data_IF_479892238648
#
_entry.id   IF_479892238648
#
_cell.length_a   1.000
_cell.length_b   1.000
_cell.length_c   1.000
_cell.angle_alpha   90.00
_cell.angle_beta   90.00
_cell.angle_gamma   90.00
#
_symmetry.space_group_name_H-M   'P 1'
#
loop_
_entity.id
_entity.type
_entity.pdbx_description
1 polymer ?
#
# COMPACT_ATOMS: atom_id res chain seq x y z
N UNK A 1 26.45 6.11 1.79
CA UNK A 1 27.06 7.47 1.55
C UNK A 1 26.05 8.15 1.00
N UNK A 2 26.21 10.14 1.57
CA UNK A 2 25.17 10.74 1.29
C UNK A 2 25.63 11.20 -0.54
N UNK A 3 24.89 10.72 -1.35
CA UNK A 3 25.25 11.64 -3.35
C UNK A 3 25.10 12.81 -2.63
N UNK A 4 26.72 13.87 -2.89
CA UNK A 4 26.10 15.37 -2.24
C UNK A 4 25.41 15.76 -4.16
N UNK A 5 24.59 16.07 -3.90
CA UNK A 5 23.28 16.69 -5.09
C UNK A 5 23.97 18.04 -5.68
N UNK A 6 24.48 18.04 -7.06
CA UNK A 6 24.94 19.64 -6.95
C UNK A 6 23.81 20.16 -8.30
N UNK A 7 23.95 21.42 -7.53
CA UNK A 7 22.59 22.12 -8.63
C UNK A 7 23.87 22.94 -9.51
N UNK A 8 23.77 22.68 -10.67
CA UNK A 8 24.66 24.15 -11.52
C UNK A 8 23.63 24.61 -12.73
N UNK A 9 24.19 25.67 -12.59
CA UNK A 9 23.59 27.04 -13.77
C UNK A 9 24.55 27.31 -14.62
N UNK A 10 24.18 27.41 -15.82
CA UNK A 10 25.17 27.88 -17.11
C UNK A 10 24.44 29.22 -17.35
N UNK A 11 25.52 29.98 -16.84
CA UNK A 11 24.80 31.62 -17.77
C UNK A 11 24.98 32.03 -18.83
N UNK A 12 25.33 33.10 -19.06
CA UNK A 12 24.74 34.15 -21.12
C UNK A 12 25.79 33.72 -21.78
N UNK A 13 27.03 32.79 -21.17
CA UNK A 13 28.18 32.96 -22.92
C UNK A 13 27.63 31.72 -23.52
N UNK A 14 27.58 32.28 -25.07
CA UNK A 14 27.04 31.05 -25.90
C UNK A 14 27.93 30.06 -25.99
N UNK A 15 29.02 29.93 -25.62
CA UNK A 15 29.97 28.36 -25.44
C UNK A 15 29.50 27.60 -23.95
N UNK A 16 29.57 28.38 -22.61
CA UNK A 16 28.91 27.90 -21.80
C UNK A 16 26.89 27.20 -22.46
N UNK A 17 26.27 27.84 -23.03
CA UNK A 17 25.20 27.11 -23.25
C UNK A 17 24.75 26.17 -24.17
N UNK A 18 26.30 26.37 -25.11
CA UNK A 18 26.29 25.14 -26.02
C UNK A 18 27.20 23.84 -25.55
N UNK A 19 27.38 24.40 -24.58
CA UNK A 19 28.29 23.33 -23.40
C UNK A 19 27.18 22.94 -22.69
N UNK A 20 26.06 23.72 -21.71
CA UNK A 20 25.06 23.44 -20.67
C UNK A 20 24.06 22.35 -21.99
N UNK A 21 23.65 22.62 -23.50
CA UNK A 21 22.99 21.96 -24.32
C UNK A 21 23.39 20.57 -24.68
N UNK A 22 25.17 20.18 -25.27
CA UNK A 22 25.85 19.02 -25.57
C UNK A 22 27.22 19.12 -24.58
N UNK A 23 27.54 18.57 -23.33
CA UNK A 23 28.65 18.39 -22.92
C UNK A 23 29.46 17.30 -23.41
N UNK A 24 30.68 17.86 -23.87
CA UNK A 24 31.72 16.85 -24.72
C UNK A 24 32.72 16.48 -23.63
N UNK A 25 33.40 17.29 -22.83
CA UNK A 25 34.14 17.04 -21.85
C UNK A 25 33.81 17.22 -20.13
N UNK A 26 35.11 16.78 -18.94
CA UNK A 26 34.69 17.01 -17.68
C UNK A 26 34.91 18.33 -17.42
N UNK A 27 34.52 19.12 -16.99
CA UNK A 27 34.79 20.74 -16.93
C UNK A 27 35.01 21.01 -15.09
N UNK A 28 34.21 20.09 -14.35
CA UNK A 28 34.61 20.40 -13.26
C UNK A 28 35.57 19.43 -12.66
N UNK A 29 36.41 18.70 -13.84
CA UNK A 29 37.59 17.72 -13.42
C UNK A 29 37.12 16.77 -12.24
N UNK A 30 36.32 16.21 -11.98
CA UNK A 30 35.91 15.27 -11.13
C UNK A 30 35.96 13.52 -10.85
N UNK A 31 36.95 13.56 -10.14
CA UNK A 31 37.95 11.82 -10.55
C UNK A 31 35.98 11.09 -9.74
N UNK A 32 35.50 11.12 -9.79
CA UNK A 32 34.07 10.22 -8.42
C UNK A 32 32.45 10.44 -9.89
N UNK A 33 31.99 9.35 -9.29
CA UNK A 33 30.50 9.27 -10.46
C UNK A 33 29.65 10.09 -9.34
N UNK A 34 29.63 11.34 -10.19
CA UNK A 34 28.35 12.19 -9.59
C UNK A 34 27.27 12.67 -10.38
N UNK A 35 26.15 12.84 -9.28
CA UNK A 35 25.19 13.21 -10.13
C UNK A 35 24.69 14.58 -10.18
N UNK A 36 24.99 15.30 -11.44
CA UNK A 36 24.46 16.92 -10.97
C UNK A 36 23.30 17.33 -11.90
N UNK A 37 22.27 18.02 -11.27
CA UNK A 37 21.50 18.62 -12.14
C UNK A 37 21.89 19.73 -12.46
N UNK A 38 21.61 20.39 -13.33
CA UNK A 38 21.52 21.44 -14.92
C UNK A 38 20.56 22.00 -15.11
N UNK A 39 20.42 23.56 -15.04
CA UNK A 39 19.71 24.58 -15.48
C UNK A 39 20.33 25.06 -16.32
N UNK A 40 19.65 25.33 -17.79
CA UNK A 40 20.37 25.82 -18.86
C UNK A 40 19.63 27.02 -18.95
N UNK A 41 20.06 28.09 -19.35
CA UNK A 41 19.97 30.09 -19.07
C UNK A 41 18.48 29.72 -20.44
N UNK A 42 17.26 29.91 -19.68
CA UNK A 42 16.42 30.04 -21.13
C UNK A 42 15.67 28.63 -21.08
N UNK A 43 15.79 27.60 -20.29
CA UNK A 43 15.10 26.13 -20.70
C UNK A 43 14.29 26.17 -19.36
N UNK A 44 13.06 26.16 -19.31
CA UNK A 44 12.58 25.44 -18.69
C UNK A 44 12.37 24.36 -17.58
N UNK A 45 13.55 23.40 -17.89
CA UNK A 45 13.53 21.63 -17.77
C UNK A 45 15.05 22.35 -17.28
N UNK A 46 15.04 21.08 -15.67
CA UNK A 46 15.67 21.05 -15.12
C UNK A 46 16.47 19.32 -15.59
N UNK A 47 18.16 19.22 -16.28
CA UNK A 47 18.41 17.94 -17.18
C UNK A 47 19.74 17.30 -15.94
N UNK A 48 19.68 15.61 -16.14
CA UNK A 48 20.17 15.46 -14.93
C UNK A 48 21.46 15.23 -15.83
N UNK A 49 22.72 15.07 -15.62
CA UNK A 49 24.28 14.82 -15.82
C UNK A 49 24.79 14.12 -14.68
N UNK A 50 25.81 13.01 -15.45
CA UNK A 50 26.23 12.13 -14.68
C UNK A 50 27.85 12.10 -15.42
N UNK A 51 29.07 12.46 -14.31
CA UNK A 51 30.30 12.12 -14.70
C UNK A 51 30.47 10.73 -14.49
N UNK A 52 30.74 10.09 -15.66
CA UNK A 52 31.55 8.54 -15.18
C UNK A 52 32.75 8.62 -15.20
N UNK A 53 33.44 7.82 -14.57
CA UNK A 53 35.36 7.33 -15.05
C UNK A 53 35.51 7.26 -16.24
N UNK A 54 35.55 8.26 -16.67
CA UNK A 54 36.35 9.08 -18.23
C UNK A 54 35.61 10.03 -19.14
N UNK A 55 36.65 10.57 -19.48
CA UNK A 55 35.83 12.36 -20.23
C UNK A 55 34.99 12.42 -20.92
N UNK A 56 33.95 11.62 -20.56
CA UNK A 56 32.25 11.11 -21.14
C UNK A 56 31.14 11.50 -20.18
N UNK A 57 30.15 12.14 -20.38
CA UNK A 57 29.16 12.84 -19.57
C UNK A 57 27.75 12.54 -20.51
N UNK A 58 26.94 11.29 -20.08
CA UNK A 58 25.82 10.71 -19.90
C UNK A 58 24.22 11.85 -19.73
N UNK A 59 23.60 11.75 -20.44
CA UNK A 59 22.45 12.60 -19.98
C UNK A 59 21.46 11.73 -20.24
N UNK A 60 20.48 11.93 -19.40
CA UNK A 60 19.15 11.64 -18.85
C UNK A 60 17.97 12.44 -18.90
N UNK A 61 17.38 12.56 -19.93
CA UNK A 61 15.89 13.36 -20.26
C UNK A 61 14.96 12.58 -19.64
N UNK A 62 14.47 13.25 -18.56
CA UNK A 62 13.03 13.01 -17.12
C UNK A 62 12.10 14.30 -17.87
N UNK A 63 11.40 13.81 -18.72
CA UNK A 63 9.96 14.66 -19.64
C UNK A 63 10.36 15.16 -20.71
N UNK A 64 10.25 13.78 -21.74
CA UNK A 64 10.15 14.25 -22.99
C UNK A 64 8.19 12.97 -23.05
N UNK A 65 6.79 13.66 -22.98
CA UNK A 65 6.03 13.18 -23.29
C UNK A 65 5.42 13.06 -24.83
N UNK A 66 6.33 13.54 -26.11
CA UNK A 66 6.36 13.41 -27.23
C UNK A 66 6.69 11.74 -27.36
N UNK A 67 5.67 11.16 -27.79
CA UNK A 67 5.89 9.51 -27.95
C UNK A 67 6.72 9.51 -29.40
N UNK A 68 7.72 9.89 -29.90
CA UNK A 68 8.42 10.36 -31.17
C UNK A 68 9.85 9.82 -31.10
N UNK A 69 10.22 9.56 -30.07
CA UNK A 69 12.01 8.93 -30.24
C UNK A 69 11.66 7.45 -29.37
N UNK A 70 12.44 6.56 -30.38
CA UNK A 70 12.08 5.33 -30.12
C UNK A 70 13.50 4.79 -29.20
N UNK A 71 13.59 5.14 -27.76
CA UNK A 71 14.12 4.87 -27.53
C UNK A 71 13.82 3.29 -26.35
N UNK A 72 14.60 2.43 -26.15
CA UNK A 72 14.43 1.08 -25.34
C UNK A 72 14.49 1.68 -23.62
N UNK A 73 13.31 2.09 -23.36
CA UNK A 73 13.09 2.79 -22.05
C UNK A 73 13.43 1.42 -20.68
N UNK A 74 12.94 2.24 -19.49
CA UNK A 74 13.22 1.48 -18.65
C UNK A 74 13.82 0.35 -18.34
N UNK A 75 13.33 -1.04 -17.31
CA UNK A 75 14.37 -1.42 -16.94
C UNK A 75 14.89 -2.81 -17.84
N UNK A 76 13.83 -3.23 -18.56
CA UNK A 76 14.08 -4.66 -19.37
C UNK A 76 14.62 -3.46 -20.59
N UNK A 77 14.55 -2.63 -21.18
CA UNK A 77 15.12 -2.29 -22.11
C UNK A 77 16.48 -1.92 -22.09
N UNK A 78 16.90 -0.94 -20.78
CA UNK A 78 18.22 -0.67 -20.11
C UNK A 78 19.14 -1.85 -20.16
N UNK A 79 18.62 -3.29 -19.55
CA UNK A 79 18.96 -4.74 -19.73
C UNK A 79 19.39 -5.13 -20.66
N UNK A 80 18.52 -4.86 -22.13
CA UNK A 80 18.98 -5.50 -23.07
C UNK A 80 20.16 -4.73 -24.03
N UNK A 81 20.32 -2.93 -23.35
CA UNK A 81 21.24 -2.20 -23.81
C UNK A 81 22.86 -3.00 -23.42
N UNK A 82 22.56 -2.83 -22.10
CA UNK A 82 23.73 -3.68 -21.46
C UNK A 82 24.33 -4.93 -22.35
N UNK A 83 23.53 -5.81 -22.35
CA UNK A 83 23.27 -7.01 -23.43
C UNK A 83 23.94 -6.61 -24.59
N UNK A 84 23.85 -5.47 -25.38
CA UNK A 84 24.08 -5.03 -26.83
C UNK A 84 25.66 -4.62 -26.48
N UNK A 85 25.72 -3.82 -25.29
CA UNK A 85 27.46 -3.72 -25.64
C UNK A 85 28.22 -4.83 -25.28
N UNK A 86 27.97 -5.59 -24.60
CA UNK A 86 29.03 -6.73 -23.48
C UNK A 86 28.75 -7.82 -25.19
N UNK A 87 27.77 -8.17 -25.61
CA UNK A 87 27.88 -8.94 -26.77
C UNK A 87 28.20 -8.42 -28.13
N UNK A 88 27.92 -7.21 -27.84
CA UNK A 88 28.90 -6.17 -29.50
C UNK A 88 27.69 -6.81 -30.64
N UNK A 89 26.31 -6.41 -30.12
CA UNK A 89 25.31 -6.91 -31.18
C UNK A 89 24.47 -5.64 -31.48
N UNK A 90 23.35 -5.45 -32.38
CA UNK A 90 22.63 -4.19 -32.51
C UNK A 90 21.41 -4.21 -32.56
N UNK A 91 20.68 -3.83 -31.73
CA UNK A 91 19.31 -4.03 -31.74
C UNK A 91 18.43 -2.50 -32.38
N UNK A 92 17.66 -3.30 -32.84
CA UNK A 92 16.46 -2.65 -33.88
C UNK A 92 15.39 -2.58 -33.53
N UNK A 93 14.55 -1.18 -33.22
CA UNK A 93 12.78 -1.64 -32.78
C UNK A 93 11.60 -1.70 -33.71
N UNK A 94 11.51 -3.04 -34.20
CA UNK A 94 10.52 -2.78 -35.40
C UNK A 94 9.19 -2.65 -35.20
N UNK A 95 8.70 -3.09 -33.49
CA UNK A 95 7.53 -2.18 -33.55
C UNK A 95 6.91 -1.81 -32.21
N UNK A 96 5.70 -1.75 -31.62
CA UNK A 96 5.50 -1.36 -30.30
C UNK A 96 4.29 -1.60 -30.51
N UNK A 97 3.91 -2.84 -29.22
CA UNK A 97 2.46 -3.34 -29.63
C UNK A 97 1.85 -2.72 -27.75
N UNK A 98 0.32 -2.49 -28.04
CA UNK A 98 -0.13 -2.51 -26.71
C UNK A 98 -0.56 -3.89 -25.73
N UNK A 99 -0.31 -4.78 -26.20
CA UNK A 99 -0.57 -5.78 -26.00
C UNK A 99 0.42 -6.69 -25.77
N UNK A 100 0.72 -7.73 -24.64
CA UNK A 100 1.59 -9.26 -24.33
C UNK A 100 1.29 -9.70 -25.47
N UNK A 101 0.28 -10.57 -25.06
CA UNK A 101 -0.29 -11.34 -26.42
C UNK A 101 -1.53 -12.48 -25.88
N UNK A 102 -2.70 -12.42 -26.32
CA UNK A 102 -3.66 -13.34 -25.99
C UNK A 102 -3.83 -14.42 -27.30
N UNK A 103 -4.19 -15.61 -26.47
CA UNK A 103 -4.62 -16.44 -27.75
C UNK A 103 -6.16 -16.57 -27.92
N UNK A 104 -6.51 -16.47 -29.17
CA UNK A 104 -7.28 -16.69 -29.80
C UNK A 104 -8.03 -17.42 -30.16
N UNK A 105 -8.98 -18.81 -29.28
CA UNK A 105 -8.93 -20.26 -30.23
C UNK A 105 -10.22 -20.12 -31.32
N UNK A 106 -10.60 -19.26 -31.74
CA UNK A 106 -10.93 -19.32 -32.67
C UNK A 106 -10.56 -19.19 -34.25
N UNK A 107 -9.50 -18.59 -34.07
CA UNK A 107 -8.49 -18.12 -35.21
C UNK A 107 -7.41 -19.07 -35.30
N UNK A 108 -7.05 -19.55 -33.78
CA UNK A 108 -5.78 -20.15 -33.39
C UNK A 108 -4.72 -19.06 -33.73
N UNK A 109 -4.59 -18.70 -33.05
CA UNK A 109 -3.91 -17.36 -33.18
C UNK A 109 -3.48 -16.56 -32.28
N UNK A 110 -2.11 -15.99 -32.27
CA UNK A 110 -1.70 -15.21 -30.99
C UNK A 110 -1.69 -13.47 -31.62
N UNK A 111 -2.52 -12.65 -30.73
CA UNK A 111 -1.88 -11.92 -30.91
C UNK A 111 -0.78 -10.41 -30.11
N UNK A 112 -0.46 -9.65 -30.43
CA UNK A 112 0.56 -8.62 -29.88
C UNK A 112 1.82 -8.86 -30.03
N UNK A 113 2.64 -9.04 -28.74
CA UNK A 113 4.29 -9.80 -28.88
C UNK A 113 4.27 -11.34 -29.37
N UNK A 114 3.58 -11.51 -28.42
CA UNK A 114 3.41 -13.46 -28.60
C UNK A 114 3.13 -13.61 -30.55
N UNK A 115 2.05 -12.65 -30.55
CA UNK A 115 1.98 -13.07 -32.24
C UNK A 115 3.17 -12.96 -33.12
N UNK A 116 3.59 -11.53 -33.25
CA UNK A 116 4.69 -11.53 -33.79
C UNK A 116 6.14 -12.52 -33.45
N UNK A 117 6.23 -12.98 -32.26
CA UNK A 117 7.32 -13.74 -32.20
C UNK A 117 6.78 -15.40 -32.56
N UNK A 118 5.77 -15.52 -32.76
CA UNK A 118 4.82 -16.71 -33.06
C UNK A 118 5.16 -16.62 -34.66
N UNK A 119 4.97 -15.18 -35.70
CA UNK A 119 4.71 -15.73 -37.16
C UNK A 119 6.68 -15.63 -37.22
N UNK A 120 7.99 -15.43 -36.41
CA UNK A 120 9.31 -14.45 -36.87
C UNK A 120 9.28 -13.65 -37.30
N UNK A 121 8.50 -12.46 -37.17
CA UNK A 121 8.61 -11.21 -37.35
C UNK A 121 9.59 -10.28 -36.56
N UNK A 122 9.42 -10.42 -35.24
CA UNK A 122 10.91 -10.35 -34.19
C UNK A 122 11.41 -11.75 -33.81
N UNK A 123 13.09 -11.01 -33.59
CA UNK A 123 13.59 -11.83 -32.92
C UNK A 123 13.48 -12.40 -31.08
N UNK A 124 13.11 -10.92 -30.36
CA UNK A 124 13.25 -10.49 -28.80
C UNK A 124 11.80 -9.66 -28.88
N UNK A 125 11.01 -10.33 -27.95
CA UNK A 125 9.91 -9.13 -27.30
C UNK A 125 10.66 -8.48 -26.10
N UNK A 126 10.89 -7.00 -25.56
CA UNK A 126 11.43 -6.59 -24.91
C UNK A 126 10.15 -5.29 -23.97
N UNK A 127 9.88 -6.69 -22.76
CA UNK A 127 8.80 -6.28 -21.83
C UNK A 127 8.75 -7.17 -20.96
N UNK A 128 7.83 -6.51 -19.53
CA UNK A 128 7.91 -7.41 -18.31
C UNK A 128 6.49 -8.63 -19.08
N UNK A 129 7.06 -9.69 -19.51
CA UNK A 129 6.53 -11.13 -20.21
C UNK A 129 6.94 -12.04 -19.12
N UNK A 130 5.53 -11.99 -18.43
CA UNK A 130 4.73 -13.52 -17.11
C UNK A 130 5.28 -14.67 -18.52
N UNK A 131 5.65 -15.66 -17.53
CA UNK A 131 5.44 -17.13 -18.29
C UNK A 131 4.35 -17.97 -17.66
N UNK A 132 3.67 -18.66 -18.82
CA UNK A 132 3.05 -19.33 -18.62
C UNK A 132 3.28 -20.91 -19.24
N UNK A 133 3.02 -21.86 -19.12
CA UNK A 133 2.78 -23.03 -19.67
C UNK A 133 2.37 -23.27 -21.66
N UNK A 134 1.23 -22.38 -21.71
CA UNK A 134 1.13 -21.97 -23.15
C UNK A 134 2.10 -21.48 -23.99
N UNK A 135 2.51 -20.39 -23.53
CA UNK A 135 3.35 -19.04 -23.70
C UNK A 135 4.80 -19.87 -24.36
N UNK A 136 5.05 -20.97 -22.82
CA UNK A 136 6.13 -21.88 -23.26
C UNK A 136 6.33 -22.86 -24.04
N UNK A 137 5.07 -23.19 -24.71
CA UNK A 137 4.93 -24.01 -26.08
C UNK A 137 5.48 -23.60 -27.13
N UNK A 138 4.92 -22.22 -27.35
CA UNK A 138 5.27 -21.37 -28.71
C UNK A 138 6.15 -20.82 -29.04
N UNK A 139 6.86 -19.87 -27.65
CA UNK A 139 8.01 -19.14 -27.68
C UNK A 139 9.23 -19.57 -26.17
N UNK A 140 10.58 -18.97 -26.49
CA UNK A 140 11.44 -19.59 -25.29
C UNK A 140 11.40 -17.87 -24.67
N UNK A 141 11.58 -18.25 -23.24
CA UNK A 141 11.97 -17.08 -21.84
C UNK A 141 13.26 -17.45 -21.68
N UNK A 142 13.63 -15.92 -21.76
CA UNK A 142 15.24 -15.88 -20.91
C UNK A 142 14.97 -16.50 -19.20
N UNK A 143 16.45 -16.38 -18.32
CA UNK A 143 16.03 -16.44 -17.11
C UNK A 143 15.86 -15.25 -16.28
N UNK A 144 14.57 -15.11 -15.40
CA UNK A 144 14.07 -14.28 -15.33
C UNK A 144 14.82 -12.97 -14.77
N UNK A 145 14.27 -11.70 -15.37
CA UNK A 145 15.03 -10.49 -14.64
C UNK A 145 14.17 -10.23 -12.97
N UNK A 146 12.99 -10.21 -13.17
CA UNK A 146 12.41 -9.92 -11.89
C UNK A 146 11.46 -11.17 -11.50
N UNK A 147 11.46 -10.60 -10.45
CA UNK A 147 10.30 -12.30 -9.47
C UNK A 147 9.51 -11.04 -9.21
N UNK A 148 8.18 -11.30 -9.23
CA UNK A 148 6.87 -10.39 -8.44
C UNK A 148 6.40 -11.42 -7.44
N UNK A 149 4.78 -11.03 -7.33
CA UNK A 149 3.69 -12.03 -6.74
C UNK A 149 2.80 -11.61 -7.58
N UNK A 150 1.85 -12.31 -7.93
CA UNK A 150 0.73 -12.38 -7.90
C UNK A 150 -0.26 -11.26 -6.73
N UNK A 151 -1.47 -10.22 -7.26
CA UNK A 151 -1.85 -9.64 -5.96
C UNK A 151 -2.95 -9.78 -6.14
N UNK A 152 -4.32 -9.50 -5.33
CA UNK A 152 -5.55 -8.94 -5.53
C UNK A 152 -5.71 -7.06 -4.99
N UNK A 153 -5.98 -6.35 -5.77
CA UNK A 153 -6.33 -4.68 -5.86
C UNK A 153 -7.79 -4.57 -5.60
N UNK A 154 -8.08 -4.00 -4.33
CA UNK A 154 -9.36 -3.29 -4.57
C UNK A 154 -9.55 -2.33 -3.70
N UNK A 155 -10.08 -0.86 -3.94
CA UNK A 155 -10.11 0.45 -3.42
C UNK A 155 -10.31 0.06 -2.44
N UNK A 156 -9.31 0.95 -1.31
CA UNK A 156 -9.37 0.82 0.20
C UNK A 156 -10.41 1.41 0.87
N UNK A 157 -11.40 0.97 1.36
CA UNK A 157 -12.68 1.41 2.00
C UNK A 157 -12.03 2.36 3.13
N UNK A 158 -13.38 3.63 3.29
CA UNK A 158 -13.14 5.23 4.09
C UNK A 158 -13.21 4.49 5.52
N UNK A 159 -13.78 3.24 5.43
CA UNK A 159 -14.35 3.07 7.20
C UNK A 159 -13.18 2.45 8.08
N UNK A 160 -13.34 3.30 8.98
CA UNK A 160 -11.99 3.12 10.29
C UNK A 160 -13.25 2.42 10.70
N UNK A 161 -12.64 0.99 11.09
CA UNK A 161 -13.27 0.19 11.58
C UNK A 161 -12.97 0.23 13.18
N UNK A 162 -13.13 1.47 14.43
CA UNK A 162 -12.27 1.31 15.43
C UNK A 162 -13.16 0.32 16.27
N UNK A 163 -12.76 -0.52 16.21
CA UNK A 163 -13.25 -1.60 17.28
C UNK A 163 -13.44 -1.41 18.24
N UNK A 164 -15.34 -0.84 18.29
CA UNK A 164 -15.45 -0.42 19.64
C UNK A 164 -15.24 -1.40 20.97
N UNK A 165 -15.01 -2.29 20.70
CA UNK A 165 -14.40 -3.60 22.25
C UNK A 165 -13.25 -2.42 22.59
N UNK A 166 -12.27 -2.06 21.83
CA UNK A 166 -11.25 -1.50 22.44
C UNK A 166 -11.76 -0.27 23.66
N UNK A 167 -13.04 0.18 23.21
CA UNK A 167 -13.44 1.59 24.19
C UNK A 167 -14.18 0.44 25.02
N UNK A 168 -15.07 -0.52 25.07
CA UNK A 168 -15.77 -1.44 26.15
C UNK A 168 -15.10 -2.36 26.67
N UNK A 169 -14.02 -2.19 27.06
CA UNK A 169 -13.36 -3.13 28.39
C UNK A 169 -13.48 -2.89 29.85
N UNK A 170 -14.48 -2.72 29.62
CA UNK A 170 -15.20 -2.42 31.12
C UNK A 170 -15.69 -3.05 32.14
N UNK A 171 -16.16 -4.48 31.46
CA UNK A 171 -16.42 -5.90 32.56
C UNK A 171 -15.84 -5.62 34.02
N UNK A 172 -13.86 -6.03 33.51
CA UNK A 172 -12.97 -5.88 34.78
C UNK A 172 -12.96 -5.05 35.56
N UNK A 173 -13.51 -3.89 35.48
CA UNK A 173 -13.44 -2.60 36.05
C UNK A 173 -14.49 -2.66 36.70
N UNK A 174 -15.70 -3.03 36.33
CA UNK A 174 -16.88 -2.89 37.08
C UNK A 174 -16.90 -3.76 37.93
N UNK A 175 -16.21 -5.03 38.01
CA UNK A 175 -16.25 -6.02 39.28
C UNK A 175 -15.10 -5.66 39.76
N UNK A 176 -13.76 -4.87 39.70
CA UNK A 176 -13.45 -4.33 40.91
C UNK A 176 -14.01 -3.43 41.38
N UNK A 177 -15.10 -2.42 40.46
CA UNK A 177 -15.26 -1.21 41.47
C UNK A 177 -16.67 -1.32 42.76
N UNK A 178 -17.30 -2.62 42.20
CA UNK A 178 -18.22 -3.42 43.08
C UNK A 178 -17.49 -4.17 44.18
N UNK A 179 -16.56 -4.72 43.81
CA UNK A 179 -15.38 -5.38 44.95
C UNK A 179 -14.80 -3.79 46.00
N UNK A 180 -14.55 -2.89 45.39
CA UNK A 180 -13.96 -2.18 46.17
C UNK A 180 -15.01 -1.02 47.22
N UNK A 181 -16.51 -1.30 46.53
CA UNK A 181 -17.47 -0.49 47.15
C UNK A 181 -17.48 -1.44 48.83
N UNK A 182 -17.66 -2.74 48.14
CA UNK A 182 -18.14 -3.54 49.48
C UNK A 182 -17.25 -3.45 50.52
N UNK A 183 -15.90 -3.44 50.34
CA UNK A 183 -14.50 -3.53 51.00
C UNK A 183 -14.52 -1.95 51.81
N UNK A 184 -14.73 -1.01 51.62
CA UNK A 184 -14.79 0.18 51.98
C UNK A 184 -15.93 0.44 52.75
N UNK A 185 -17.82 0.22 52.39
CA UNK A 185 -18.47 0.09 52.99
C UNK A 185 -18.49 -0.99 54.08
N UNK A 186 -17.67 -1.77 54.68
CA UNK A 186 -17.59 -3.05 55.39
C UNK A 186 -16.87 -2.42 56.98
N UNK A 187 -15.67 -1.41 56.13
CA UNK A 187 -14.67 -0.54 56.55
C UNK A 187 -15.40 0.55 57.47
N UNK A 188 -16.11 1.22 56.89
CA UNK A 188 -16.86 2.58 57.01
C UNK A 188 -17.90 1.46 58.06
N UNK A 189 -18.73 0.45 58.25
CA UNK A 189 -19.51 -0.28 59.29
C UNK A 189 -19.13 -0.38 60.32
N UNK A 190 -17.94 -0.42 60.31
CA UNK A 190 -17.11 -1.26 61.48
C UNK A 190 -16.67 -0.01 62.17
N UNK A 191 -16.20 1.11 61.64
CA UNK A 191 -15.51 2.36 62.28
C UNK A 191 -17.02 3.08 62.75
N UNK A 192 -18.54 2.90 62.50
CA UNK A 192 -19.79 3.66 63.26
C UNK A 192 -20.90 3.25 62.47
N UNK A 193 -22.32 2.61 63.28
CA UNK A 193 -23.25 2.11 63.27
C UNK A 193 -24.05 3.14 62.15
N UNK A 194 -23.79 2.79 61.14
CA UNK A 194 -24.73 3.38 59.99
C UNK A 194 -25.00 1.64 59.08
N UNK A 195 -25.77 1.47 58.63
CA UNK A 195 -26.58 0.58 57.21
C UNK A 195 -25.38 0.34 56.41
N UNK A 196 -25.17 -0.86 56.48
CA UNK A 196 -24.06 -1.52 55.46
C UNK A 196 -24.70 -0.89 53.90
N UNK A 197 -25.72 -1.17 53.32
CA UNK A 197 -26.29 -1.23 52.01
C UNK A 197 -26.44 0.09 51.85
N UNK A 198 -26.63 1.46 52.67
CA UNK A 198 -27.03 3.12 52.62
C UNK A 198 -25.30 3.10 52.13
N UNK A 199 -24.33 2.64 52.94
CA UNK A 199 -22.61 2.90 52.77
C UNK A 199 -22.24 2.43 51.22
N UNK A 200 -22.75 1.27 50.90
CA UNK A 200 -22.27 0.39 49.98
C UNK A 200 -22.51 1.29 48.59
N UNK A 201 -23.81 1.97 48.30
CA UNK A 201 -24.95 2.90 47.43
C UNK A 201 -23.38 3.90 46.90
N UNK A 202 -23.62 4.82 48.48
CA UNK A 202 -23.02 5.74 48.46
C UNK A 202 -20.78 5.96 48.16
N UNK A 203 -20.54 4.70 48.55
CA UNK A 203 -19.29 4.33 48.05
C UNK A 203 -19.22 4.17 46.58
N UNK A 204 -20.08 3.46 46.24
CA UNK A 204 -19.88 3.42 44.59
C UNK A 204 -20.24 4.55 43.78
N UNK A 205 -20.64 5.75 44.26
CA UNK A 205 -20.65 6.59 43.40
C UNK A 205 -19.47 7.73 43.72
N UNK A 206 -18.69 7.35 45.06
CA UNK A 206 -17.47 7.75 45.38
C UNK A 206 -16.45 7.52 44.84
N UNK A 207 -16.25 5.88 44.22
CA UNK A 207 -15.28 4.96 43.42
C UNK A 207 -15.18 5.45 42.16
N UNK A 208 -17.07 5.64 41.82
CA UNK A 208 -17.41 6.18 40.24
C UNK A 208 -16.42 7.34 39.95
N UNK A 209 -16.86 8.15 40.83
CA UNK A 209 -16.42 9.55 40.51
C UNK A 209 -14.34 9.39 40.70
N UNK A 210 -13.60 8.80 42.02
CA UNK A 210 -12.27 8.47 41.46
C UNK A 210 -12.19 7.84 40.42
N UNK A 211 -12.47 7.42 40.17
CA UNK A 211 -12.08 6.48 38.24
C UNK A 211 -12.62 7.66 37.21
N UNK A 212 -13.26 8.59 37.15
CA UNK A 212 -13.54 9.73 36.32
C UNK A 212 -12.26 10.88 36.60
N UNK A 213 -11.39 10.40 37.25
CA UNK A 213 -10.47 11.56 38.06
C UNK A 213 -10.90 12.74 38.52
N UNK A 214 -12.49 12.37 39.73
CA UNK A 214 -13.08 13.77 40.46
C UNK A 214 -12.21 12.98 42.16
N UNK A 215 -12.24 14.29 42.75
CA UNK A 215 -11.33 14.20 44.11
C UNK A 215 -12.76 13.77 44.91
N UNK A 216 -12.71 13.22 46.16
CA UNK A 216 -13.45 12.91 47.24
C UNK A 216 -14.21 14.03 47.57
N UNK A 217 -15.72 14.38 47.93
CA UNK A 217 -16.20 15.76 48.34
C UNK A 217 -15.83 15.88 49.97
N UNK A 218 -15.52 14.67 50.45
CA UNK A 218 -15.09 15.04 52.13
C UNK A 218 -14.04 13.56 52.54
N UNK A 219 -13.34 14.17 53.02
CA UNK A 219 -12.21 13.17 53.73
C UNK A 219 -12.46 12.21 54.92
N UNK A 220 -12.18 11.27 54.83
CA UNK A 220 -12.51 10.44 56.30
C UNK A 220 -11.38 10.59 56.86
N UNK A 221 -11.41 10.84 58.20
CA UNK A 221 -11.02 11.22 59.49
C UNK A 221 -9.94 10.32 59.89
N UNK A 222 -10.15 8.69 60.04
CA UNK A 222 -9.31 7.60 60.08
C UNK A 222 -8.70 7.54 59.30
N UNK A 223 -7.23 7.43 59.91
CA UNK A 223 -6.16 7.16 58.79
C UNK A 223 -6.14 5.85 57.75
N UNK A 224 -7.07 4.45 58.27
CA UNK A 224 -6.93 3.45 57.73
C UNK A 224 -7.69 3.34 56.35
N UNK A 225 -8.67 4.43 56.38
CA UNK A 225 -9.23 4.83 55.45
C UNK A 225 -9.09 5.55 54.25
N UNK A 226 -8.36 6.56 54.86
CA UNK A 226 -7.35 7.20 54.06
C UNK A 226 -5.91 6.93 53.29
N UNK A 227 -5.35 5.51 54.13
CA UNK A 227 -5.03 4.93 53.04
C UNK A 227 -5.12 4.10 52.24
N UNK A 228 -6.90 3.49 52.86
CA UNK A 228 -7.54 2.98 51.40
C UNK A 228 -7.88 3.79 50.30
N UNK A 229 -8.35 4.92 50.61
CA UNK A 229 -8.68 6.09 49.40
C UNK A 229 -7.17 6.40 48.65
N UNK A 230 -6.50 6.63 49.26
CA UNK A 230 -5.23 6.93 48.08
C UNK A 230 -4.42 5.66 47.36
N UNK A 231 -4.72 4.33 47.98
CA UNK A 231 -4.22 3.51 46.90
C UNK A 231 -5.17 3.30 46.16
N UNK A 232 -6.68 3.04 46.43
CA UNK A 232 -7.49 3.32 44.96
C UNK A 232 -7.18 4.37 44.00
N UNK A 233 -7.06 6.00 44.75
CA UNK A 233 -6.57 6.84 43.52
C UNK A 233 -5.50 6.54 42.84
N UNK A 234 -4.43 6.23 43.67
CA UNK A 234 -3.15 5.45 42.53
C UNK A 234 -3.51 4.39 41.74
N UNK A 235 -4.43 3.24 41.83
CA UNK A 235 -5.17 2.75 41.10
C UNK A 235 -5.61 2.86 40.24
N UNK A 236 -6.76 3.78 40.22
CA UNK A 236 -7.55 4.47 38.99
C UNK A 236 -6.60 5.42 38.50
N UNK A 237 -5.42 6.12 38.86
CA UNK A 237 -4.34 6.97 37.99
C UNK A 237 -4.19 5.62 36.86
N UNK A 238 -2.98 4.80 37.37
CA UNK A 238 -2.92 3.47 36.55
C UNK A 238 -3.74 3.00 35.61
N UNK A 239 -4.50 2.39 36.05
CA UNK A 239 -5.55 2.24 35.22
C UNK A 239 -6.07 2.97 33.62
N UNK A 240 -6.40 4.74 33.92
CA UNK A 240 -6.17 6.07 32.92
C UNK A 240 -5.43 5.55 32.42
N UNK A 241 -4.00 5.23 32.81
CA UNK A 241 -2.65 5.93 32.23
C UNK A 241 -2.76 4.77 30.89
N UNK A 242 -3.34 3.55 31.45
CA UNK A 242 -3.20 1.90 30.56
C UNK A 242 -4.41 2.10 29.62
N UNK A 243 -5.20 2.48 29.91
CA UNK A 243 -6.27 2.59 28.85
C UNK A 243 -6.25 3.65 27.90
N UNK A 244 -5.69 4.88 28.31
CA UNK A 244 -5.58 5.69 27.48
C UNK A 244 -4.25 5.50 26.26
N UNK A 245 -3.26 5.05 26.69
CA UNK A 245 -1.78 4.34 26.27
C UNK A 245 -3.11 3.24 25.20
N UNK A 246 -3.45 2.38 25.55
CA UNK A 246 -3.95 1.31 24.54
C UNK A 246 -4.52 1.68 23.69
N UNK A 247 -5.76 2.96 24.01
CA UNK A 247 -6.52 3.49 22.92
C UNK A 247 -5.46 3.98 22.36
N UNK A 248 -4.28 5.04 22.42
CA UNK A 248 -3.84 5.88 21.52
C UNK A 248 -2.97 4.96 20.80
N UNK A 249 -2.21 3.73 21.03
CA UNK A 249 -2.35 2.36 19.92
C UNK A 249 -2.97 2.28 19.43
N UNK A 250 -4.43 1.95 19.34
CA UNK A 250 -5.36 1.53 18.48
C UNK A 250 -5.47 2.49 17.57
N UNK A 251 -5.85 3.76 17.91
CA UNK A 251 -6.29 4.67 17.29
C UNK A 251 -4.78 5.40 16.16
N UNK A 252 -3.43 4.81 16.60
CA UNK A 252 -2.73 5.61 16.11
C UNK A 252 -2.42 4.46 14.53
N UNK A 253 -2.97 2.87 14.71
CA UNK A 253 -2.64 2.08 13.61
C UNK A 253 -3.79 1.99 12.81
N UNK A 254 -3.93 2.25 11.73
CA UNK A 254 -5.05 1.95 11.12
C UNK A 254 -5.30 0.93 9.99
N UNK A 255 -6.13 -0.05 10.85
CA UNK A 255 -6.21 -1.26 10.05
C UNK A 255 -8.00 -1.12 9.67
N UNK A 256 -7.44 -1.24 8.37
CA UNK A 256 -9.10 -1.18 7.90
C UNK A 256 -9.52 -3.00 7.14
N UNK A 257 -10.40 -2.77 7.85
CA UNK A 257 -11.63 -3.66 7.39
C UNK A 257 -11.56 -4.21 6.31
N UNK A 258 -10.90 -5.15 5.57
CA UNK A 258 -10.83 -5.94 4.16
C UNK A 258 -12.06 -6.59 4.22
N UNK A 259 -12.78 -6.71 3.14
CA UNK A 259 -14.10 -7.33 3.04
C UNK A 259 -13.71 -8.87 2.82
N UNK A 260 -11.97 -9.23 2.35
CA UNK A 260 -12.06 -10.77 2.59
C UNK A 260 -10.27 -10.76 2.63
N UNK A 261 -9.51 -11.07 3.24
CA UNK A 261 -8.02 -11.69 3.31
C UNK A 261 -7.67 -12.60 2.42
N UNK A 262 -8.47 -13.71 2.18
CA UNK A 262 -7.97 -14.69 1.20
C UNK A 262 -8.46 -14.95 -0.29
N UNK A 263 -7.77 -15.83 -0.96
CA UNK A 263 -8.74 -16.05 -1.88
C UNK A 263 -9.94 -17.10 -2.15
N UNK A 264 -10.07 -17.61 -0.67
CA UNK A 264 -11.08 -18.57 -0.82
C UNK A 264 -12.35 -17.78 -0.08
N UNK A 265 -12.15 -16.45 0.60
CA UNK A 265 -12.93 -16.07 0.80
C UNK A 265 -13.45 -15.14 -0.16
N UNK A 266 -12.68 -14.80 -0.48
CA UNK A 266 -12.99 -13.33 -1.89
C UNK A 266 -14.43 -14.85 -3.12
N UNK A 267 -13.77 -16.37 -2.84
CA UNK A 267 -14.65 -16.59 -4.21
C UNK A 267 -15.89 -16.85 -3.41
N UNK A 268 -16.17 -17.06 -1.46
CA UNK A 268 -17.59 -17.19 -0.93
C UNK A 268 -18.21 -15.98 -1.19
N UNK A 269 -17.53 -14.33 -0.97
CA UNK A 269 -18.37 -13.34 -0.64
C UNK A 269 -18.39 -13.08 -2.07
N UNK A 270 -19.86 -13.23 -2.75
CA UNK A 270 -20.36 -12.54 -3.95
C UNK A 270 -20.33 -11.29 -4.05
N UNK A 271 -19.56 -10.22 -3.16
CA UNK A 271 -20.05 -8.93 -3.18
C UNK A 271 -19.10 -8.04 -4.12
N UNK A 272 -17.86 -8.95 -4.88
CA UNK A 272 -17.07 -8.41 -5.85
C UNK A 272 -16.66 -9.05 -7.30
N UNK A 273 -17.11 -8.07 -8.03
CA UNK A 273 -16.42 -8.96 -9.58
C UNK A 273 -14.94 -9.50 -9.76
N UNK A 274 -14.17 -9.91 -10.43
CA UNK A 274 -13.07 -9.93 -10.63
C UNK A 274 -12.68 -9.06 -12.47
N UNK A 275 -11.68 -8.08 -12.04
CA UNK A 275 -11.11 -7.60 -13.55
C UNK A 275 -10.03 -7.61 -13.78
N UNK A 276 -9.50 -7.86 -14.92
CA UNK A 276 -7.76 -8.24 -15.07
C UNK A 276 -7.86 -7.27 -16.55
N UNK A 277 -6.61 -7.29 -16.82
CA UNK A 277 -6.01 -6.63 -17.94
C UNK A 277 -5.93 -7.70 -19.37
N UNK A 278 -6.71 -6.77 -20.16
CA UNK A 278 -7.57 -7.30 -21.28
C UNK A 278 -6.07 -8.38 -22.07
N UNK A 279 -6.06 -9.41 -22.72
CA UNK A 279 -4.63 -9.94 -23.58
C UNK A 279 -3.37 -10.51 -22.75
N UNK A 280 -3.66 -9.72 -21.41
CA UNK A 280 -3.07 -10.42 -20.19
C UNK A 280 -2.92 -11.45 -20.02
N UNK A 281 -1.39 -12.11 -19.26
CA UNK A 281 -1.30 -13.48 -18.98
C UNK A 281 -2.71 -13.93 -18.00
N UNK A 282 -3.01 -12.85 -17.16
CA UNK A 282 -3.76 -13.09 -15.68
C UNK A 282 -5.37 -13.69 -16.98
N UNK A 283 -5.76 -12.50 -17.76
CA UNK A 283 -6.61 -13.21 -19.15
C UNK A 283 -6.91 -14.70 -19.28
N UNK A 284 -5.49 -15.03 -19.90
CA UNK A 284 -5.70 -16.03 -20.60
C UNK A 284 -5.48 -17.20 -19.54
N UNK A 285 -4.93 -16.99 -18.48
CA UNK A 285 -4.71 -18.38 -17.57
C UNK A 285 -6.36 -18.28 -16.47
N UNK A 286 -7.07 -17.02 -16.58
CA UNK A 286 -8.39 -17.37 -16.34
C UNK A 286 -9.52 -18.12 -16.88
N UNK A 287 -9.10 -17.68 -18.06
CA UNK A 287 -9.78 -18.15 -19.18
C UNK A 287 -9.59 -20.00 -19.65
N UNK A 288 -8.31 -20.22 -19.79
CA UNK A 288 -8.05 -21.77 -20.02
C UNK A 288 -7.83 -22.04 -18.97
N UNK A 289 -7.25 -22.24 -17.76
CA UNK A 289 -7.29 -23.05 -16.91
C UNK A 289 -8.26 -23.94 -16.02
N UNK A 290 -8.16 -25.08 -15.92
CA UNK A 290 -9.60 -26.57 -15.46
C UNK A 290 -9.02 -26.52 -14.33
N UNK A 291 -8.03 -25.85 -13.46
CA UNK A 291 -8.22 -25.59 -11.38
C UNK A 291 -9.54 -25.35 -11.20
N UNK A 292 -10.43 -25.90 -10.52
CA UNK A 292 -11.73 -25.50 -9.80
C UNK A 292 -11.76 -24.21 -9.06
N UNK A 293 -10.62 -23.80 -8.35
CA UNK A 293 -10.75 -22.71 -7.96
C UNK A 293 -10.59 -21.21 -9.34
N UNK A 294 -10.07 -21.29 -10.39
CA UNK A 294 -9.78 -20.65 -11.14
C UNK A 294 -11.19 -20.49 -12.18
N UNK A 295 -11.86 -21.91 -12.10
CA UNK A 295 -12.98 -21.71 -12.64
C UNK A 295 -14.15 -20.99 -11.78
N UNK A 296 -13.81 -21.11 -10.92
CA UNK A 296 -14.91 -20.36 -9.92
C UNK A 296 -14.33 -18.37 -10.33
N UNK A 297 -13.17 -18.31 -10.41
CA UNK A 297 -12.82 -16.92 -10.56
C UNK A 297 -13.27 -16.63 -12.29
N UNK A 298 -13.46 -17.33 -12.84
CA UNK A 298 -13.80 -17.32 -13.93
C UNK A 298 -15.14 -17.20 -13.93
N UNK A 299 -16.24 -17.48 -12.98
CA UNK A 299 -17.54 -17.01 -13.37
C UNK A 299 -17.57 -15.75 -12.61
N UNK A 300 -17.24 -15.13 -11.64
CA UNK A 300 -17.12 -13.71 -11.61
C UNK A 300 -16.21 -12.38 -12.38
N UNK A 301 -15.40 -13.25 -13.57
CA UNK A 301 -14.76 -12.60 -14.23
C UNK A 301 -15.63 -11.29 -15.18
N UNK A 302 -15.30 -10.36 -15.00
CA UNK A 302 -16.18 -9.46 -15.84
C UNK A 302 -15.87 -9.48 -17.44
N UNK A 303 -16.98 -9.25 -18.04
CA UNK A 303 -17.54 -9.82 -19.57
C UNK A 303 -16.15 -9.37 -20.23
N UNK A 304 -15.73 -9.75 -21.29
CA UNK A 304 -14.44 -9.44 -22.02
C UNK A 304 -14.97 -8.08 -23.02
N UNK A 305 -15.72 -7.92 -23.14
CA UNK A 305 -15.92 -6.04 -23.55
C UNK A 305 -15.31 -5.32 -22.53
N UNK A 306 -15.78 -5.66 -21.89
CA UNK A 306 -15.60 -4.23 -20.42
C UNK A 306 -14.34 -4.70 -19.34
N UNK A 307 -13.30 -5.46 -20.42
CA UNK A 307 -12.08 -5.49 -19.70
C UNK A 307 -10.90 -4.20 -20.03
N UNK A 308 -10.47 -3.67 -18.98
CA UNK A 308 -9.60 -2.29 -19.53
C UNK A 308 -8.48 -2.57 -20.67
N UNK A 309 -8.10 -1.72 -21.38
CA UNK A 309 -7.07 -2.10 -22.06
C UNK A 309 -5.97 -1.14 -21.93
N UNK A 310 -6.06 0.03 -20.42
CA UNK A 310 -4.65 0.30 -20.06
C UNK A 310 -5.22 0.73 -18.92
N UNK A 311 -3.69 0.55 -17.98
CA UNK A 311 -3.44 1.00 -16.95
C UNK A 311 -4.24 1.72 -15.97
N UNK A 312 -4.74 2.81 -16.49
CA UNK A 312 -5.51 3.52 -15.99
C UNK A 312 -7.09 3.53 -16.22
N UNK A 313 -7.40 3.00 -17.37
CA UNK A 313 -9.03 2.89 -16.75
C UNK A 313 -9.34 1.48 -16.11
N UNK A 314 -8.07 0.43 -15.74
CA UNK A 314 -8.35 -0.80 -15.09
C UNK A 314 -8.15 0.06 -13.47
N UNK A 315 -7.36 0.87 -13.50
CA UNK A 315 -6.98 1.42 -12.08
C UNK A 315 -8.71 2.29 -11.65
N UNK A 316 -9.43 3.15 -12.62
CA UNK A 316 -10.42 4.06 -12.85
C UNK A 316 -12.01 3.06 -12.48
N UNK A 317 -11.39 1.61 -13.00
CA UNK A 317 -12.66 0.59 -12.97
C UNK A 317 -12.73 0.10 -11.39
N UNK A 318 -11.47 -0.19 -10.55
CA UNK A 318 -11.38 -0.41 -9.20
C UNK A 318 -12.33 0.51 -8.57
N UNK A 319 -11.71 2.06 -8.92
CA UNK A 319 -12.52 3.28 -7.64
C UNK A 319 -13.85 3.39 -8.05
N UNK A 320 -14.00 3.11 -9.29
CA UNK A 320 -15.31 3.44 -9.57
C UNK A 320 -16.54 2.09 -9.21
N UNK A 321 -16.46 1.31 -9.75
CA UNK A 321 -16.97 -0.04 -9.67
C UNK A 321 -16.67 -1.06 -8.49
N UNK A 322 -17.61 -1.80 -7.66
CA UNK A 322 -17.04 -3.00 -7.00
C UNK A 322 -16.40 -4.22 -7.81
N UNK A 323 -15.51 -3.90 -8.35
CA UNK A 323 -14.33 -4.67 -8.59
C UNK A 323 -12.94 -5.20 -7.89
N UNK A 324 -12.22 -6.89 -8.20
CA UNK A 324 -10.89 -6.92 -7.41
C UNK A 324 -10.14 -6.61 -8.85
N UNK A 325 -9.30 -5.98 -9.12
CA UNK A 325 -7.96 -6.19 -9.96
C UNK A 325 -7.22 -7.26 -9.76
N UNK A 326 -6.97 -7.83 -10.51
CA UNK A 326 -5.58 -9.54 -10.51
C UNK A 326 -4.88 -9.22 -11.46
N UNK A 327 -3.66 -8.57 -10.43
CA UNK A 327 -2.32 -8.36 -11.37
C UNK A 327 -0.82 -8.54 -10.68
N UNK A 328 0.50 -8.13 -10.85
CA UNK A 328 1.33 -8.34 -10.73
C UNK A 328 1.59 -6.77 -9.81
N UNK A 329 2.66 -6.90 -8.88
CA UNK A 329 2.87 -5.75 -8.22
C UNK A 329 3.19 -4.28 -8.86
N UNK A 330 4.13 -5.03 -9.93
CA UNK A 330 5.32 -3.66 -10.76
C UNK A 330 4.23 -2.87 -11.37
N UNK A 331 3.14 -3.02 -11.95
CA UNK A 331 2.36 -2.49 -13.07
C UNK A 331 1.51 -1.52 -12.14
N UNK A 332 0.96 -1.96 -10.70
CA UNK A 332 0.39 -0.84 -9.63
C UNK A 332 1.63 -0.02 -9.40
N UNK A 333 2.55 -0.84 -8.94
CA UNK A 333 3.70 0.50 -8.27
C UNK A 333 4.10 1.55 -8.89
N UNK A 334 4.56 0.97 -10.77
CA UNK A 334 4.69 1.90 -11.56
C UNK A 334 3.59 3.22 -12.06
N UNK A 335 2.83 2.53 -11.73
CA UNK A 335 1.28 4.09 -11.71
C UNK A 335 0.64 4.16 -10.53
N UNK A 336 1.32 4.12 -9.42
CA UNK A 336 0.98 5.01 -7.76
C UNK A 336 0.69 5.98 -7.94
N UNK A 337 1.42 6.94 -9.00
CA UNK A 337 1.28 8.72 -8.39
C UNK A 337 0.43 8.96 -9.75
N UNK A 338 -0.35 8.13 -10.56
CA UNK A 338 -1.12 8.78 -11.31
C UNK A 338 -2.81 7.76 -10.86
N UNK A 339 -2.72 7.22 -9.65
CA UNK A 339 -3.93 6.53 -8.90
C UNK A 339 -4.79 7.43 -8.66
N UNK A 340 -6.37 7.41 -9.06
CA UNK A 340 -7.22 7.70 -9.22
C UNK A 340 -8.15 7.85 -7.26
N UNK A 341 -7.76 6.70 -7.02
CA UNK A 341 -8.05 6.65 -5.42
C UNK A 341 -6.81 5.75 -4.98
N UNK A 342 -7.18 5.31 -3.34
CA UNK A 342 -5.81 4.96 -2.46
C UNK A 342 -6.45 2.92 -2.81
N UNK A 343 -5.50 2.22 -3.05
CA UNK A 343 -5.99 1.27 -3.32
C UNK A 343 -5.12 -0.03 -2.45
N UNK A 344 -5.45 -1.35 -1.98
CA UNK A 344 -5.06 -2.09 -1.18
C UNK A 344 -5.07 -3.55 -1.66
N UNK A 345 -4.06 -3.97 -1.49
CA UNK A 345 -3.54 -5.17 -2.08
C UNK A 345 -3.16 -6.34 -0.70
N UNK A 346 -3.72 -7.92 -1.71
CA UNK A 346 -3.97 -8.92 -1.01
C UNK A 346 -3.26 -9.79 -1.55
N UNK A 347 -2.15 -10.17 -1.18
CA UNK A 347 -0.95 -11.16 -1.42
C UNK A 347 -2.13 -12.43 -1.85
N UNK A 348 -1.88 -13.00 -2.75
CA UNK A 348 -2.10 -14.68 -3.34
C UNK A 348 -0.95 -15.60 -3.21
N UNK A 349 0.49 -14.99 -2.91
CA UNK A 349 1.43 -15.97 -2.64
C UNK A 349 2.29 -16.25 -3.90
N UNK A 350 1.72 -16.38 -5.03
CA UNK A 350 1.65 -16.46 -6.61
C UNK A 350 3.02 -15.99 -7.04
N UNK A 351 3.89 -16.56 -7.37
CA UNK A 351 4.98 -15.84 -8.02
C UNK A 351 4.96 -15.55 -9.27
N UNK A 352 5.00 -14.32 -9.89
CA UNK A 352 5.54 -14.17 -11.34
C UNK A 352 7.08 -13.78 -11.98
N UNK A 353 7.16 -14.61 -12.61
CA UNK A 353 8.70 -14.52 -13.30
C UNK A 353 9.00 -13.94 -14.35
N UNK A 354 8.78 -12.59 -14.67
CA UNK A 354 9.68 -11.26 -15.73
C UNK A 354 10.62 -11.27 -16.61
N UNK A 355 10.14 -11.88 -17.71
CA UNK A 355 11.59 -12.45 -18.58
C UNK A 355 11.50 -11.80 -19.95
N UNK A 356 12.68 -11.58 -20.64
CA UNK A 356 12.92 -11.76 -22.18
C UNK A 356 11.72 -12.81 -22.74
N UNK A 357 10.91 -12.43 -23.79
CA UNK A 357 10.45 -13.54 -24.80
C UNK A 357 11.38 -13.67 -26.33
N UNK A 358 11.51 -15.13 -26.17
CA UNK A 358 12.41 -15.24 -27.54
C UNK A 358 11.50 -15.87 -28.69
N UNK A 359 11.89 -15.55 -29.60
CA UNK A 359 11.33 -17.02 -30.68
C UNK A 359 11.85 -18.23 -29.86
N UNK A 360 10.40 -19.22 -30.38
CA UNK A 360 10.72 -20.56 -29.94
C UNK A 360 12.31 -21.15 -30.98
N UNK A 361 13.09 -21.88 -29.89
CA UNK A 361 14.16 -22.43 -30.20
C UNK A 361 15.40 -21.39 -30.45
N UNK A 362 15.53 -20.15 -29.96
CA UNK A 362 16.02 -18.97 -30.44
C UNK A 362 17.63 -19.75 -30.14
N UNK A 363 18.46 -19.56 -30.95
CA UNK A 363 19.92 -19.45 -30.71
C UNK A 363 20.49 -18.73 -29.83
N UNK A 364 19.86 -17.66 -29.74
CA UNK A 364 20.37 -16.21 -28.39
C UNK A 364 20.39 -17.09 -27.13
N UNK A 365 18.94 -17.78 -27.12
CA UNK A 365 18.64 -18.03 -25.87
C UNK A 365 20.17 -18.31 -24.80
N UNK A 366 20.65 -19.13 -25.12
CA UNK A 366 21.90 -19.33 -24.02
C UNK A 366 22.90 -18.51 -23.70
N UNK A 367 23.22 -17.55 -24.54
CA UNK A 367 24.18 -17.25 -24.31
C UNK A 367 23.41 -15.80 -23.47
N UNK A 368 22.28 -14.90 -23.89
CA UNK A 368 21.42 -14.06 -23.11
C UNK A 368 21.31 -14.77 -21.69
N UNK A 369 21.21 -15.92 -21.49
CA UNK A 369 20.84 -16.53 -20.16
C UNK A 369 22.04 -16.10 -19.26
N UNK A 370 23.58 -16.51 -20.55
CA UNK A 370 24.67 -16.54 -18.97
C UNK A 370 25.52 -14.92 -18.56
N UNK A 371 24.74 -13.90 -19.67
CA UNK A 371 24.79 -12.54 -19.66
C UNK A 371 23.97 -11.98 -18.55
N UNK A 372 22.57 -12.74 -18.65
CA UNK A 372 21.79 -11.99 -17.16
C UNK A 372 22.32 -12.46 -16.30
N UNK A 373 22.52 -14.10 -15.97
CA UNK A 373 23.05 -14.48 -14.81
C UNK A 373 24.54 -13.75 -13.75
N UNK A 374 25.20 -13.35 -15.23
CA UNK A 374 26.42 -12.54 -14.65
C UNK A 374 26.19 -11.30 -14.20
N UNK A 375 25.02 -10.34 -14.87
CA UNK A 375 24.36 -9.27 -14.54
C UNK A 375 24.22 -9.62 -13.18
N UNK A 376 23.45 -10.35 -12.77
CA UNK A 376 22.94 -10.91 -11.41
C UNK A 376 24.09 -10.90 -10.14
N UNK A 377 24.98 -11.94 -10.18
CA UNK A 377 25.59 -11.82 -10.01
C UNK A 377 27.15 -10.98 -9.68
N UNK A 378 27.33 -9.94 -10.73
CA UNK A 378 27.85 -8.65 -10.24
C UNK A 378 27.27 -7.81 -9.97
N UNK A 379 25.70 -7.96 -9.33
CA UNK A 379 24.97 -6.61 -8.88
C UNK A 379 24.76 -5.89 -9.73
N UNK A 380 24.77 -6.06 -11.31
CA UNK A 380 24.19 -5.12 -12.77
C UNK A 380 22.66 -4.55 -12.25
N UNK A 381 22.01 -5.52 -12.40
CA UNK A 381 20.86 -5.85 -12.22
C UNK A 381 20.06 -5.30 -10.84
N UNK A 382 20.71 -5.66 -9.72
CA UNK A 382 20.26 -4.98 -8.89
C UNK A 382 19.89 -3.35 -8.83
N UNK A 383 21.53 -2.34 -9.74
CA UNK A 383 21.33 -1.48 -9.74
C UNK A 383 20.68 -0.57 -10.90
N UNK A 384 20.60 -1.60 -11.92
CA UNK A 384 19.20 -1.21 -12.87
C UNK A 384 17.98 -1.31 -12.17
N UNK A 385 17.59 -2.19 -11.47
CA UNK A 385 16.07 -2.33 -10.70
C UNK A 385 15.91 -1.24 -9.46
N UNK A 386 17.26 -0.68 -9.11
CA UNK A 386 16.87 0.34 -8.21
C UNK A 386 16.91 1.56 -8.76
N UNK A 387 17.51 2.26 -10.18
CA UNK A 387 17.27 3.06 -10.85
C UNK A 387 15.85 2.89 -11.53
N UNK A 388 15.26 2.12 -11.78
CA UNK A 388 13.62 2.09 -12.75
C UNK A 388 12.99 1.74 -11.83
N UNK A 389 12.91 1.21 -10.53
CA UNK A 389 11.98 0.81 -9.64
C UNK A 389 12.11 2.07 -9.03
N UNK A 390 11.42 3.03 -9.07
CA UNK A 390 10.70 4.43 -7.85
C UNK A 390 10.90 3.60 -6.39
N UNK A 391 11.60 4.10 -5.77
CA UNK A 391 11.29 3.72 -4.67
C UNK A 391 10.04 4.77 -4.07
N UNK A 392 8.86 3.80 -3.83
CA UNK A 392 7.91 4.71 -3.17
C UNK A 392 8.24 5.63 -2.34
N UNK A 393 8.47 7.02 -3.07
CA UNK A 393 8.70 7.92 -2.14
C UNK A 393 7.11 7.71 -1.20
N UNK A 394 7.47 6.88 0.25
CA UNK A 394 6.82 6.93 1.29
C UNK A 394 6.44 7.86 1.36
N UNK A 395 4.72 7.86 0.70
CA UNK A 395 3.99 9.59 0.66
C UNK A 395 3.96 9.67 2.59
N UNK A 396 4.57 10.23 2.87
CA UNK A 396 4.79 10.49 4.58
C UNK A 396 3.33 9.53 4.98
N UNK A 397 3.25 8.78 5.95
CA UNK A 397 2.09 8.57 6.11
C UNK A 397 0.85 9.35 6.28
N UNK A 398 0.27 9.58 5.63
CA UNK A 398 -0.90 10.57 5.39
C UNK A 398 -1.12 10.49 6.52
N UNK A 399 -1.10 11.60 7.23
CA UNK A 399 -2.41 11.70 8.66
C UNK A 399 -3.32 11.31 8.54
N UNK A 400 -3.77 10.71 8.88
CA UNK A 400 -5.87 10.65 8.61
C UNK A 400 -6.45 10.93 9.81
N UNK A 401 -7.05 11.96 10.02
CA UNK A 401 -7.24 12.09 11.44
C UNK A 401 -8.83 11.53 11.36
N UNK A 402 -9.01 11.41 12.96
CA UNK A 402 -10.05 10.50 13.60
C UNK A 402 -11.78 10.79 12.87
N UNK A 403 -12.18 10.41 12.22
CA UNK A 403 -13.27 10.54 11.49
C UNK A 403 -14.59 11.27 12.28
N UNK A 404 -15.17 12.17 12.13
CA UNK A 404 -16.79 12.29 13.04
C UNK A 404 -17.76 10.96 13.16
N UNK A 405 -17.59 10.25 12.25
CA UNK A 405 -17.95 9.20 12.49
C UNK A 405 -17.72 8.03 13.39
N UNK A 406 -16.33 8.18 13.71
CA UNK A 406 -15.60 7.27 14.78
C UNK A 406 -16.23 7.58 16.13
N UNK A 407 -16.78 8.68 16.63
CA UNK A 407 -16.88 9.56 17.76
C UNK A 407 -18.68 9.72 18.11
N UNK A 408 -18.92 9.37 16.70
CA UNK A 408 -20.92 9.54 17.00
C UNK A 408 -21.23 8.72 17.96
N UNK A 409 -21.06 7.19 18.34
CA UNK A 409 -21.81 6.56 19.63
C UNK A 409 -21.32 6.95 20.68
N UNK A 410 -20.00 7.69 21.30
CA UNK A 410 -20.19 8.34 22.43
C UNK A 410 -20.48 9.07 22.75
N UNK A 411 -20.69 9.77 21.51
CA UNK A 411 -21.86 11.28 21.66
C UNK A 411 -23.13 10.88 22.23
N UNK A 412 -23.49 9.72 21.43
CA UNK A 412 -24.98 9.22 21.76
C UNK A 412 -24.84 8.66 23.43
N UNK A 413 -24.27 7.43 23.81
CA UNK A 413 -24.25 7.49 25.18
C UNK A 413 -23.99 8.86 25.91
N UNK A 414 -23.32 9.73 25.80
CA UNK A 414 -23.74 10.93 26.28
C UNK A 414 -24.89 11.83 26.15
N UNK A 415 -25.48 12.06 25.46
CA UNK A 415 -26.95 12.45 24.80
C UNK A 415 -27.61 11.84 25.65
N UNK A 416 -27.63 10.18 25.51
CA UNK A 416 -28.74 9.38 26.01
C UNK A 416 -28.55 9.71 27.65
N UNK A 417 -27.67 9.57 28.32
CA UNK A 417 -27.95 9.49 29.88
C UNK A 417 -28.22 10.63 30.09
N UNK A 418 -27.87 12.13 29.56
CA UNK A 418 -28.36 13.50 29.55
C UNK A 418 -29.60 13.88 29.69
N UNK A 419 -30.57 12.97 28.59
CA UNK A 419 -31.61 12.93 28.53
C UNK A 419 -32.32 11.78 29.50
N UNK A 420 -31.76 10.77 30.06
CA UNK A 420 -32.23 9.84 31.03
C UNK A 420 -32.16 10.63 32.00
N UNK A 421 -31.16 11.51 32.93
CA UNK A 421 -31.09 12.24 33.94
C UNK A 421 -32.18 13.20 34.19
N UNK A 422 -32.68 13.47 33.16
CA UNK A 422 -33.45 15.12 32.91
C UNK A 422 -35.07 14.56 33.08
N UNK A 423 -35.20 13.17 32.36
CA UNK A 423 -36.31 12.14 32.97
C UNK A 423 -36.30 11.79 34.26
N UNK A 424 -35.46 11.65 34.75
CA UNK A 424 -35.31 11.33 36.26
C UNK A 424 -36.00 12.41 36.99
N UNK A 425 -35.15 13.65 37.07
CA UNK A 425 -35.67 14.98 37.46
C UNK A 425 -36.82 15.88 37.08
N UNK A 426 -37.68 14.88 36.08
CA UNK A 426 -39.25 15.55 35.63
C UNK A 426 -39.94 14.80 36.52
N UNK A 427 -39.59 13.30 36.38
CA UNK A 427 -40.44 12.43 37.72
C UNK A 427 -40.60 12.62 38.59
N UNK A 428 -39.16 12.74 39.44
CA UNK A 428 -39.05 13.14 41.08
C UNK A 428 -39.95 14.58 41.28
N UNK A 429 -39.85 15.68 40.41
CA UNK A 429 -40.90 16.94 40.82
C UNK A 429 -42.34 16.31 40.19
N UNK A 430 -42.72 15.72 39.36
CA UNK A 430 -43.87 15.41 39.15
C UNK A 430 -44.88 13.81 40.31
N UNK A 431 -44.03 13.71 40.86
CA UNK A 431 -44.47 12.92 42.21
C UNK A 431 -44.58 13.94 43.20
N UNK A 432 -43.62 15.16 43.32
CA UNK A 432 -43.90 16.28 44.14
C UNK A 432 -45.78 16.89 44.07
N UNK A 433 -46.09 16.47 42.84
CA UNK A 433 -46.91 17.43 42.21
C UNK A 433 -48.43 16.71 42.57
N UNK A 434 -48.44 15.52 43.30
CA UNK A 434 -50.49 14.78 43.47
C UNK A 434 -50.35 14.99 44.78
N UNK A 435 -49.65 15.53 46.38
CA UNK A 435 -50.01 15.11 47.45
C UNK A 435 -50.56 16.60 47.69
#
# INVERSE_FOLDING_TARGET
>A
MSLNLWLVFFGESDDLLQFCYAPHKNLFNIAFNTKMLIKCENDHIIKEWYSLFKDEVKRDDYMNSDFKNTSLSGLFGSVLQELSNVMNFTVDLVTSEQMFGHYYADSKNWSGVMGRLVSKEIDIGVAEFSRNKRRLEVVDFSVPLSITRFNMYLKRPNMTAIMWSSYVQWATNIFLMTFCSLVIAIMMSKLGKKNVIALISENCFHIWGMQCQQGLPEFPSATSLKLAFASLFISSIVIHITYSATLTSFITVFEPSLPFTTEQEFLLHSSYNLTVFRGSIYHDSIQQSKHPIVKLMKKRLVNSKDLPTTMIEALHQVCTQKVVLYMNEIFVNKNNPRNPCPLMSIDMGRPDSQSFALIKNSPYKKIINFYIENFRAFGILKVLRNRYQQHSIILNSKYWPVSFWSIVPILIIFISGVGFAILMLICDNGSQCDT
#
